data_IF_718318267945
#
_entry.id   IF_718318267945
#
_cell.length_a   1.000
_cell.length_b   1.000
_cell.length_c   1.000
_cell.angle_alpha   90.00
_cell.angle_beta   90.00
_cell.angle_gamma   90.00
#
_symmetry.space_group_name_H-M   'P 1'
#
loop_
_entity.id
_entity.type
_entity.pdbx_description
1 polymer ?
#
# COMPACT_ATOMS: atom_id res chain seq x y z
N UNK A 1 -17.24 2.24 30.75
CA UNK A 1 -16.14 1.66 30.19
C UNK A 1 -15.69 1.06 29.09
N UNK A 2 -15.29 1.42 28.08
CA UNK A 2 -15.05 0.92 26.65
C UNK A 2 -13.96 -0.53 26.86
N UNK A 3 -14.27 -1.66 26.06
CA UNK A 3 -13.61 -2.39 26.26
C UNK A 3 -12.53 -2.44 25.29
N UNK A 4 -11.56 -2.85 24.64
CA UNK A 4 -10.75 -2.57 23.77
C UNK A 4 -11.06 -3.45 22.85
N UNK A 5 -12.22 -4.25 22.67
CA UNK A 5 -12.88 -4.45 21.37
C UNK A 5 -13.78 -3.62 20.31
N UNK A 6 -14.33 -2.51 21.58
CA UNK A 6 -15.25 -1.62 21.19
C UNK A 6 -14.29 -0.58 20.45
N UNK A 7 -12.80 -0.51 21.20
CA UNK A 7 -12.22 0.81 20.51
C UNK A 7 -11.61 -0.21 19.38
N UNK A 8 -11.26 -0.98 19.20
CA UNK A 8 -10.59 -1.51 18.00
C UNK A 8 -12.12 -1.34 16.75
N UNK A 9 -13.15 -1.93 16.85
CA UNK A 9 -14.17 -1.71 16.09
C UNK A 9 -14.42 -0.06 15.68
N UNK A 10 -14.16 0.57 16.26
CA UNK A 10 -14.65 1.95 16.16
C UNK A 10 -13.51 3.03 15.23
N UNK A 11 -11.98 2.11 15.43
CA UNK A 11 -10.68 2.47 14.78
C UNK A 11 -11.29 1.96 13.26
N UNK A 12 -11.56 0.78 13.20
CA UNK A 12 -11.61 -0.31 12.40
C UNK A 12 -12.95 0.75 11.32
N UNK A 13 -13.57 1.03 11.46
CA UNK A 13 -15.00 1.45 11.13
C UNK A 13 -14.63 3.01 10.21
N UNK A 14 -13.96 3.58 11.20
CA UNK A 14 -13.39 5.28 11.08
C UNK A 14 -12.16 4.89 9.61
N UNK A 15 -11.51 4.02 9.70
CA UNK A 15 -10.46 3.68 8.55
C UNK A 15 -11.69 3.06 7.51
N UNK A 16 -12.48 2.27 7.04
CA UNK A 16 -13.31 2.57 6.52
C UNK A 16 -14.39 3.29 5.88
N UNK A 17 -14.29 4.28 6.44
CA UNK A 17 -15.05 5.43 6.03
C UNK A 17 -14.00 6.26 5.11
N UNK A 18 -12.58 6.21 5.34
CA UNK A 18 -11.81 6.75 4.34
C UNK A 18 -11.30 6.73 2.94
N UNK A 19 -11.45 8.18 2.11
CA UNK A 19 -11.30 8.18 0.65
C UNK A 19 -10.04 7.02 0.32
N UNK A 20 -8.71 7.21 1.14
CA UNK A 20 -7.40 6.83 1.12
C UNK A 20 -7.14 5.70 1.74
N UNK A 21 -6.25 4.91 1.12
CA UNK A 21 -6.24 3.51 1.41
C UNK A 21 -5.39 3.91 2.49
N UNK A 22 -5.65 2.87 3.50
CA UNK A 22 -4.15 3.02 4.52
C UNK A 22 -3.75 1.67 5.02
N UNK A 23 -2.72 1.07 5.50
CA UNK A 23 -2.09 -0.19 5.61
C UNK A 23 -0.95 -0.10 6.44
N UNK A 24 -0.73 -0.99 7.77
CA UNK A 24 -0.23 -0.62 8.60
C UNK A 24 1.00 -2.22 8.59
N UNK A 25 1.62 -2.51 8.33
CA UNK A 25 2.68 -3.33 7.65
C UNK A 25 3.80 -3.59 9.42
N UNK A 26 4.49 -5.05 9.29
CA UNK A 26 5.26 -5.20 10.36
C UNK A 26 6.18 -4.73 9.71
N UNK A 27 7.73 -4.69 11.29
CA UNK A 27 8.56 -4.37 10.76
C UNK A 27 9.31 -5.53 9.30
N UNK A 28 8.82 -6.49 9.14
CA UNK A 28 9.34 -7.72 8.62
C UNK A 28 8.50 -7.64 6.84
N UNK A 29 7.55 -6.95 7.14
CA UNK A 29 6.66 -6.96 6.14
C UNK A 29 5.65 -7.18 5.76
N UNK A 30 4.98 -7.75 6.82
CA UNK A 30 3.17 -8.63 6.84
C UNK A 30 2.52 -7.54 7.11
N UNK A 31 1.21 -7.71 6.85
CA UNK A 31 0.60 -6.74 6.81
C UNK A 31 -0.69 -7.10 8.29
N UNK A 32 -0.75 -6.24 8.99
CA UNK A 32 -1.28 -6.08 10.08
C UNK A 32 -2.95 -5.47 9.88
N UNK A 33 -3.32 -4.64 9.18
CA UNK A 33 -4.63 -3.87 9.34
C UNK A 33 -4.57 -3.28 8.25
N UNK A 34 -5.44 -3.34 7.48
CA UNK A 34 -5.88 -2.26 6.51
C UNK A 34 -7.35 -1.95 6.10
N UNK A 35 -7.86 -0.61 5.66
CA UNK A 35 -8.88 -0.01 5.14
C UNK A 35 -9.53 -0.52 3.87
N UNK A 36 -10.60 -0.49 3.78
CA UNK A 36 -11.90 -1.05 2.47
C UNK A 36 -11.29 -0.09 1.08
N UNK A 37 -11.10 1.46 1.38
CA UNK A 37 -10.30 1.72 0.55
C UNK A 37 -9.00 1.45 -0.01
N UNK A 38 -8.22 0.98 0.40
CA UNK A 38 -6.81 -0.32 0.06
C UNK A 38 -7.12 -0.87 -1.06
N UNK A 39 -8.13 -1.94 -0.97
CA UNK A 39 -8.81 -2.56 -2.24
C UNK A 39 -9.10 -2.10 -3.34
N UNK A 40 -10.24 -1.26 -2.85
CA UNK A 40 -10.87 -0.37 -4.08
C UNK A 40 -10.29 0.48 -4.78
N UNK A 41 -9.04 1.22 -4.16
CA UNK A 41 -8.69 1.91 -5.12
C UNK A 41 -7.85 0.95 -5.98
N UNK A 42 -7.26 0.38 -5.27
CA UNK A 42 -6.22 -0.61 -6.69
C UNK A 42 -6.84 -2.02 -7.13
N UNK A 43 -7.80 -2.17 -7.18
CA UNK A 43 -8.54 -3.16 -7.76
C UNK A 43 -7.68 -4.36 -7.61
N UNK A 44 -7.92 -4.73 -5.91
CA UNK A 44 -6.86 -5.69 -5.30
C UNK A 44 -8.27 -7.25 -5.63
N UNK A 45 -7.88 -8.22 -5.71
CA UNK A 45 -8.59 -9.22 -5.49
C UNK A 45 -9.24 -9.65 -4.33
N UNK A 46 -11.00 -9.20 -3.80
CA UNK A 46 -11.47 -9.88 -2.79
C UNK A 46 -10.33 -11.00 -2.01
N UNK A 47 -10.57 -10.71 -0.89
CA UNK A 47 -9.11 -11.94 -0.13
C UNK A 47 -8.01 -11.77 -0.07
N UNK A 48 -7.54 -11.19 -0.72
CA UNK A 48 -5.94 -10.60 -1.01
C UNK A 48 -5.64 -9.97 0.46
N UNK A 49 -6.02 -9.21 0.44
CA UNK A 49 -5.70 -8.06 1.51
C UNK A 49 -6.51 -8.96 2.81
N UNK A 50 -5.56 -9.33 3.71
CA UNK A 50 -5.92 -10.16 4.70
C UNK A 50 -4.07 -9.65 5.69
N UNK A 51 -4.53 -10.21 7.18
CA UNK A 51 -4.04 -10.04 8.14
C UNK A 51 -2.38 -11.26 8.14
N UNK A 52 -1.64 -10.48 8.26
CA UNK A 52 -0.32 -11.61 7.70
C UNK A 52 0.17 -11.54 6.20
N UNK A 53 -0.79 -11.35 5.44
CA UNK A 53 0.11 -10.94 4.00
C UNK A 53 1.17 -10.19 3.75
N UNK A 54 1.96 -11.21 2.77
CA UNK A 54 3.75 -10.94 2.83
C UNK A 54 3.32 -9.34 1.82
N UNK A 55 4.03 -8.21 2.48
CA UNK A 55 4.10 -7.19 1.15
C UNK A 55 4.98 -7.75 -0.19
N UNK A 56 5.82 -8.25 -0.31
CA UNK A 56 6.26 -9.07 -1.42
C UNK A 56 5.15 -9.51 -2.42
N UNK A 57 4.46 -10.15 -1.73
CA UNK A 57 3.37 -11.56 -2.31
C UNK A 57 2.26 -10.44 -3.33
N UNK A 58 2.27 -9.13 -2.37
CA UNK A 58 1.00 -8.12 -2.92
C UNK A 58 1.88 -7.28 -4.03
N UNK A 59 3.11 -7.14 -4.01
CA UNK A 59 3.94 -6.16 -5.16
C UNK A 59 4.29 -7.13 -5.88
N UNK A 60 4.48 -8.73 -5.75
CA UNK A 60 4.48 -9.00 -7.24
C UNK A 60 3.26 -9.48 -8.02
N UNK A 61 1.98 -9.47 -7.22
CA UNK A 61 0.83 -9.45 -7.93
C UNK A 61 0.44 -7.92 -8.76
N UNK A 62 0.83 -6.95 -8.30
CA UNK A 62 1.23 -5.62 -8.91
C UNK A 62 1.86 -5.48 -9.97
N UNK A 63 3.17 -5.95 -10.37
CA UNK A 63 4.30 -6.09 -10.71
C UNK A 63 4.09 -7.24 -12.27
N UNK A 64 3.47 -8.47 -11.56
CA UNK A 64 2.98 -8.87 -12.82
C UNK A 64 1.64 -8.65 -13.64
N UNK A 65 0.48 -7.56 -13.13
CA UNK A 65 -0.40 -6.97 -13.40
C UNK A 65 -0.12 -6.14 -14.79
N UNK A 66 1.57 -5.36 -14.77
CA UNK A 66 1.96 -4.67 -14.69
C UNK A 66 1.74 -3.29 -14.66
N UNK A 67 1.39 -2.99 -12.89
CA UNK A 67 1.64 -1.34 -12.49
C UNK A 67 2.77 -0.65 -12.37
N UNK A 68 3.85 -1.29 -12.75
CA UNK A 68 4.78 -0.61 -12.43
C UNK A 68 5.70 -0.17 -13.60
N UNK A 69 5.34 -0.90 -14.79
CA UNK A 69 5.74 -0.48 -16.31
C UNK A 69 6.00 -2.09 -17.04
N UNK A 70 7.06 -2.25 -18.22
CA UNK A 70 6.62 -2.87 -18.67
C UNK A 70 8.39 -3.88 -18.12
N UNK A 71 8.57 -4.95 -17.91
CA UNK A 71 9.62 -5.54 -17.33
C UNK A 71 9.26 -6.82 -17.97
N UNK A 72 10.65 -7.57 -18.20
CA UNK A 72 10.78 -8.93 -18.59
C UNK A 72 10.72 -10.05 -17.36
N UNK A 73 11.10 -8.63 -15.86
CA UNK A 73 11.18 -10.46 -15.20
C UNK A 73 10.12 -9.36 -13.94
N UNK A 74 8.77 -9.44 -14.21
CA UNK A 74 8.15 -8.95 -12.91
C UNK A 74 8.28 -9.40 -11.45
N UNK A 75 8.63 -10.66 -11.12
CA UNK A 75 9.30 -10.85 -10.09
C UNK A 75 10.28 -10.26 -9.71
N UNK A 76 11.50 -10.45 -10.31
CA UNK A 76 12.51 -9.49 -9.53
C UNK A 76 11.97 -8.00 -9.42
N UNK A 77 11.72 -7.38 -10.70
CA UNK A 77 10.98 -5.81 -10.20
C UNK A 77 10.64 -5.65 -9.04
N UNK A 78 9.52 -6.56 -8.13
CA UNK A 78 8.86 -6.59 -7.25
C UNK A 78 10.06 -6.78 -5.94
N UNK A 79 10.67 -7.72 -5.88
CA UNK A 79 11.62 -7.61 -4.82
C UNK A 79 12.27 -6.35 -4.87
N UNK A 80 13.42 -6.00 -6.49
CA UNK A 80 13.70 -4.85 -6.34
C UNK A 80 12.96 -3.85 -4.93
N UNK A 81 11.73 -3.42 -5.64
CA UNK A 81 10.82 -2.37 -4.70
C UNK A 81 10.39 -2.81 -3.52
N UNK A 82 10.35 -3.73 -3.31
CA UNK A 82 10.09 -3.77 -2.17
C UNK A 82 10.95 -3.68 -1.10
N UNK A 83 12.33 -4.56 -1.67
CA UNK A 83 13.71 -4.45 -0.58
C UNK A 83 13.90 -2.51 -0.63
N UNK A 84 13.58 -1.83 -1.20
CA UNK A 84 13.52 0.07 -1.47
C UNK A 84 12.66 0.34 -0.24
N UNK A 85 11.40 -0.53 -0.38
CA UNK A 85 10.43 0.41 0.41
C UNK A 85 10.46 0.40 1.74
N UNK A 86 10.28 1.43 2.45
CA UNK A 86 10.39 1.78 3.96
C UNK A 86 11.84 1.91 4.43
N UNK A 87 12.81 2.33 3.45
CA UNK A 87 14.17 2.18 4.14
C UNK A 87 14.23 3.76 4.26
N UNK A 88 13.56 4.29 4.09
CA UNK A 88 14.06 5.80 4.18
C UNK A 88 12.63 6.70 5.15
N UNK A 89 12.53 7.64 5.64
CA UNK A 89 11.57 8.14 6.12
C UNK A 89 10.39 8.33 5.75
N UNK A 90 10.12 8.45 4.48
CA UNK A 90 9.64 8.28 3.10
C UNK A 90 9.49 7.84 1.85
N UNK A 91 8.96 6.94 1.48
CA UNK A 91 9.11 6.75 0.45
C UNK A 91 7.74 6.43 -0.59
N UNK A 92 7.90 6.91 -1.96
CA UNK A 92 7.17 7.31 -2.89
C UNK A 92 7.04 6.21 -3.98
N UNK A 93 5.78 5.63 -4.35
CA UNK A 93 5.81 4.77 -5.56
C UNK A 93 4.23 4.89 -6.36
N UNK A 94 4.39 5.69 -7.19
CA UNK A 94 3.46 5.73 -8.04
C UNK A 94 3.28 4.72 -9.24
N UNK A 95 1.99 4.11 -9.79
CA UNK A 95 1.77 3.03 -10.12
C UNK A 95 0.31 3.53 -11.28
N UNK A 96 0.24 3.14 -12.97
CA UNK A 96 -0.60 3.36 -13.23
C UNK A 96 -1.72 1.10 -13.21
N UNK A 97 -3.00 2.22 -12.98
CA UNK A 97 -3.53 0.47 -12.96
C UNK A 97 -4.35 0.52 -14.26
N UNK A 98 -4.85 -0.51 -14.42
CA UNK A 98 -5.16 -1.69 -16.12
C UNK A 98 -6.10 -0.49 -16.87
N UNK A 99 -6.73 0.06 -15.70
CA UNK A 99 -7.92 1.11 -15.82
C UNK A 99 -7.56 2.79 -16.04
N UNK A 100 -6.61 3.03 -16.45
CA UNK A 100 -6.09 3.75 -16.56
C UNK A 100 -5.59 5.48 -15.55
N UNK A 101 -6.02 4.90 -14.29
CA UNK A 101 -6.03 5.69 -12.89
C UNK A 101 -4.53 5.55 -12.43
N UNK A 102 -3.86 6.69 -11.95
CA UNK A 102 -3.00 6.47 -11.19
C UNK A 102 -2.52 6.72 -9.73
N UNK A 103 -2.19 5.69 -9.08
CA UNK A 103 -2.31 5.46 -7.19
C UNK A 103 -0.74 5.58 -6.74
N UNK A 104 -1.06 7.03 -6.38
CA UNK A 104 0.35 7.05 -5.23
C UNK A 104 -0.05 6.29 -4.00
N UNK A 105 1.32 5.29 -3.44
CA UNK A 105 1.40 4.77 -2.53
C UNK A 105 3.09 5.55 -1.58
N UNK A 106 2.33 6.67 -0.29
CA UNK A 106 3.25 6.51 0.10
C UNK A 106 3.94 6.18 1.84
N UNK A 107 4.79 5.34 1.93
CA UNK A 107 5.28 4.83 2.97
C UNK A 107 6.05 5.47 4.10
N UNK A 108 5.97 5.22 5.11
CA UNK A 108 6.31 5.61 6.45
C UNK A 108 6.93 4.91 7.06
N UNK A 109 8.52 4.57 7.62
CA UNK A 109 8.34 3.79 9.01
C UNK A 109 8.53 4.31 9.77
N UNK A 110 7.36 3.95 11.23
CA UNK A 110 7.18 4.41 12.37
C UNK A 110 8.12 3.85 12.81
N UNK A 111 8.06 4.94 14.69
CA UNK A 111 9.46 5.22 15.65
C UNK A 111 9.43 3.79 16.33
N UNK A 112 8.72 2.78 16.01
CA UNK A 112 8.96 1.29 16.45
C UNK A 112 9.35 0.24 15.06
N UNK A 113 9.24 0.93 14.38
CA UNK A 113 9.91 0.14 13.18
C UNK A 113 8.98 -0.62 12.06
N UNK A 114 7.35 0.01 12.36
CA UNK A 114 6.36 -0.81 11.35
C UNK A 114 6.52 -0.12 10.47
N UNK A 115 5.57 0.11 9.23
CA UNK A 115 5.43 0.99 8.23
C UNK A 115 4.03 1.55 8.14
N UNK A 116 4.12 2.27 7.80
CA UNK A 116 2.81 2.82 7.60
C UNK A 116 2.65 3.60 6.14
N UNK A 117 1.87 3.01 5.35
CA UNK A 117 1.34 2.96 4.13
C UNK A 117 0.05 4.02 3.35
N UNK A 118 -0.16 4.35 3.51
CA UNK A 118 -1.26 5.22 2.59
C UNK A 118 -1.34 5.64 0.96
N UNK A 119 -2.16 5.10 0.27
CA UNK A 119 -3.22 4.91 -1.31
C UNK A 119 -3.37 6.14 -1.62
N UNK A 120 -3.57 6.91 -2.80
CA UNK A 120 -4.19 7.98 -3.26
C UNK A 120 -4.33 7.91 -4.65
N UNK A 121 -5.27 8.54 -5.29
CA UNK A 121 -5.57 8.35 -6.36
C UNK A 121 -4.82 9.87 -6.75
N UNK A 122 -4.03 9.93 -7.69
CA UNK A 122 -3.52 11.06 -8.57
C UNK A 122 -3.79 11.18 -9.74
N UNK A 123 -3.33 12.65 -10.04
CA UNK A 123 -4.30 12.70 -11.75
C UNK A 123 -3.65 12.74 -12.67
N UNK A 124 -2.22 12.10 -12.59
CA UNK A 124 -1.38 11.31 -13.75
C UNK A 124 -0.01 11.49 -13.27
N UNK A 125 1.00 11.18 -14.57
CA UNK A 125 2.28 10.81 -14.42
C UNK A 125 3.27 12.03 -13.87
N UNK A 126 2.26 13.58 -14.15
CA UNK A 126 3.41 14.51 -14.03
C UNK A 126 3.77 14.60 -11.94
N UNK A 127 3.04 13.94 -11.57
CA UNK A 127 2.40 13.48 -9.82
C UNK A 127 3.95 12.42 -9.65
N UNK A 128 4.26 11.57 -10.34
CA UNK A 128 4.94 10.68 -10.34
C UNK A 128 6.52 11.15 -10.18
N UNK A 129 6.57 12.51 -11.07
CA UNK A 129 7.97 13.11 -10.83
C UNK A 129 8.21 14.39 -10.01
N UNK A 130 6.77 14.36 -9.13
CA UNK A 130 7.07 15.61 -7.81
C UNK A 130 7.72 15.64 -7.04
N UNK A 131 8.63 16.53 -6.52
CA UNK A 131 9.28 16.14 -5.26
C UNK A 131 8.68 16.18 -4.15
N UNK A 132 9.23 14.76 -3.38
CA UNK A 132 8.91 15.34 -2.20
C UNK A 132 9.01 16.32 -1.09
N UNK A 133 8.13 17.09 -0.75
CA UNK A 133 8.75 17.95 0.23
C UNK A 133 7.96 17.79 1.40
#
# INVERSE_FOLDING_TARGET
MTDGSTDIADFQLALDAMRDGVALWTVDGRLLVANTATSTLMNIPPGMIRPGLERLEMMIFFARRGDYGPTDDPDALARKLSAGFGQGEVTSLTRKLPDGRYVRADGRRLSDGRSLVTYREVSGPAEMNAPTS
#
